data_IF_175028921668
#
_entry.id   IF_175028921668
#
_cell.length_a   1.000
_cell.length_b   1.000
_cell.length_c   1.000
_cell.angle_alpha   90.00
_cell.angle_beta   90.00
_cell.angle_gamma   90.00
#
_symmetry.space_group_name_H-M   'P 1'
#
loop_
_entity.id
_entity.type
_entity.pdbx_description
1 polymer ?
#
# COMPACT_ATOMS: atom_id res chain seq x y z
N UNK A 1 -13.24 -39.55 -22.12
CA UNK A 1 -13.56 -37.74 -22.01
C UNK A 1 -14.61 -38.26 -21.42
N UNK A 2 -15.17 -37.71 -20.08
CA UNK A 2 -16.56 -37.35 -19.75
C UNK A 2 -17.36 -36.64 -20.81
N UNK A 3 -18.10 -36.39 -21.69
CA UNK A 3 -19.07 -35.83 -22.68
C UNK A 3 -20.00 -35.04 -21.73
N UNK A 4 -19.67 -33.84 -20.78
CA UNK A 4 -20.57 -33.49 -20.23
C UNK A 4 -21.27 -32.62 -21.40
N UNK A 5 -22.67 -32.18 -21.14
CA UNK A 5 -23.26 -31.30 -21.83
C UNK A 5 -23.22 -30.14 -21.03
N UNK A 6 -22.71 -28.69 -21.67
CA UNK A 6 -22.98 -27.84 -21.29
C UNK A 6 -24.05 -27.21 -20.04
N UNK A 7 -25.63 -27.71 -20.11
CA UNK A 7 -26.45 -27.72 -19.30
C UNK A 7 -26.04 -27.97 -18.04
N UNK A 8 -25.82 -29.34 -18.33
CA UNK A 8 -25.60 -30.13 -16.70
C UNK A 8 -24.50 -29.64 -16.18
N UNK A 9 -23.49 -29.06 -16.73
CA UNK A 9 -22.35 -27.98 -16.30
C UNK A 9 -23.09 -27.11 -15.61
N UNK A 10 -23.50 -26.12 -15.76
CA UNK A 10 -24.18 -25.15 -15.61
C UNK A 10 -25.10 -25.58 -14.34
N UNK A 11 -25.88 -26.43 -14.24
CA UNK A 11 -27.04 -27.15 -13.57
C UNK A 11 -25.94 -27.38 -12.51
N UNK A 12 -25.24 -28.12 -12.32
CA UNK A 12 -24.26 -28.62 -11.50
C UNK A 12 -23.35 -27.51 -10.75
N UNK A 13 -23.20 -26.58 -11.53
CA UNK A 13 -22.40 -25.58 -10.93
C UNK A 13 -23.35 -24.71 -10.26
N UNK A 14 -24.21 -24.13 -10.31
CA UNK A 14 -25.86 -23.53 -9.55
C UNK A 14 -25.45 -24.62 -7.98
N UNK A 15 -25.82 -25.92 -8.51
CA UNK A 15 -26.07 -26.65 -6.91
C UNK A 15 -24.79 -26.60 -6.33
N UNK A 16 -23.45 -26.47 -6.89
CA UNK A 16 -22.52 -26.00 -6.10
C UNK A 16 -21.77 -25.03 -5.77
N UNK A 17 -22.62 -23.88 -5.90
CA UNK A 17 -22.49 -22.87 -5.06
C UNK A 17 -23.67 -22.56 -4.09
N UNK A 18 -24.84 -23.41 -4.37
CA UNK A 18 -25.69 -23.52 -3.33
C UNK A 18 -25.42 -24.44 -1.96
N UNK A 19 -24.68 -25.29 -2.22
CA UNK A 19 -24.01 -26.18 -1.11
C UNK A 19 -22.95 -25.54 -0.41
N UNK A 20 -22.08 -24.56 -1.39
CA UNK A 20 -21.02 -23.75 -0.48
C UNK A 20 -21.55 -22.29 0.18
N UNK A 21 -22.66 -21.88 -0.46
CA UNK A 21 -23.91 -20.83 0.49
C UNK A 21 -24.20 -21.72 1.64
N UNK A 22 -25.15 -22.55 2.07
CA UNK A 22 -25.06 -23.38 2.60
C UNK A 22 -24.43 -24.06 4.03
N UNK A 23 -23.21 -24.76 3.63
CA UNK A 23 -22.28 -24.97 4.24
C UNK A 23 -21.51 -23.66 5.23
N UNK A 24 -21.48 -24.12 6.03
CA UNK A 24 -20.98 -23.68 7.42
C UNK A 24 -19.20 -23.50 7.40
N UNK A 25 -18.48 -23.01 6.21
CA UNK A 25 -17.19 -22.72 5.83
C UNK A 25 -17.09 -21.17 5.51
N UNK A 26 -16.12 -21.32 5.15
CA UNK A 26 -15.70 -19.60 5.37
C UNK A 26 -15.24 -19.14 3.11
N UNK A 27 -15.40 -20.42 2.66
CA UNK A 27 -15.63 -19.98 1.42
C UNK A 27 -16.60 -20.08 0.69
N UNK A 28 -16.95 -19.40 -0.60
CA UNK A 28 -17.68 -19.44 -1.62
C UNK A 28 -17.33 -19.46 -2.83
N UNK A 29 -18.33 -19.74 -3.60
CA UNK A 29 -17.90 -19.92 -5.19
C UNK A 29 -19.07 -18.45 -6.31
N UNK A 30 -18.27 -18.23 -6.59
CA UNK A 30 -18.83 -16.92 -7.11
C UNK A 30 -18.51 -16.55 -8.55
N UNK A 31 -19.04 -16.07 -9.58
CA UNK A 31 -19.48 -15.84 -11.15
C UNK A 31 -18.80 -14.29 -10.98
N UNK A 32 -17.72 -14.70 -11.99
CA UNK A 32 -16.75 -13.33 -12.61
C UNK A 32 -16.89 -13.51 -13.56
N UNK A 33 -16.51 -12.09 -14.45
CA UNK A 33 -16.27 -12.03 -15.87
C UNK A 33 -14.89 -12.87 -17.24
N UNK A 34 -14.21 -13.83 -16.10
CA UNK A 34 -13.47 -14.49 -16.63
C UNK A 34 -13.64 -16.00 -15.98
N UNK A 35 -15.16 -16.42 -15.57
CA UNK A 35 -15.99 -17.67 -15.36
C UNK A 35 -15.90 -17.74 -13.46
N UNK A 36 -15.92 -19.22 -13.30
CA UNK A 36 -16.15 -18.66 -11.91
C UNK A 36 -14.78 -19.18 -10.92
N UNK A 37 -15.34 -18.68 -9.86
CA UNK A 37 -14.16 -18.49 -8.76
C UNK A 37 -14.29 -19.12 -7.63
N UNK A 38 -13.24 -20.31 -6.62
CA UNK A 38 -13.51 -20.07 -5.28
C UNK A 38 -12.65 -18.85 -4.45
N UNK A 39 -13.38 -18.08 -3.49
CA UNK A 39 -12.89 -17.28 -2.96
C UNK A 39 -13.54 -17.23 -1.24
N UNK A 40 -13.01 -16.33 -0.64
CA UNK A 40 -13.02 -15.87 1.33
C UNK A 40 -14.77 -15.32 1.16
N UNK A 41 -15.60 -15.72 1.56
CA UNK A 41 -16.62 -14.70 2.28
C UNK A 41 -16.45 -13.92 2.42
N UNK A 42 -17.18 -12.56 2.09
CA UNK A 42 -17.03 -11.23 2.89
C UNK A 42 -16.84 -10.82 4.18
N UNK A 43 -18.16 -11.76 4.95
CA UNK A 43 -17.87 -12.05 6.34
C UNK A 43 -16.39 -11.98 6.68
N UNK A 44 -15.67 -12.44 6.38
CA UNK A 44 -14.23 -13.39 6.50
C UNK A 44 -12.99 -11.64 6.61
N UNK A 45 -13.56 -10.93 5.69
CA UNK A 45 -12.86 -9.74 5.68
C UNK A 45 -11.41 -9.17 6.33
N UNK A 46 -12.87 -8.73 7.67
CA UNK A 46 -12.17 -8.44 8.67
C UNK A 46 -10.97 -9.03 9.54
N UNK A 47 -11.03 -10.24 9.30
CA UNK A 47 -10.57 -11.31 9.93
C UNK A 47 -9.25 -11.08 8.79
N UNK A 48 -9.04 -11.17 7.56
CA UNK A 48 -7.69 -11.39 6.79
C UNK A 48 -7.05 -9.75 6.78
N UNK A 49 -7.90 -8.75 7.45
CA UNK A 49 -7.01 -7.68 7.33
C UNK A 49 -6.41 -8.03 8.92
N UNK A 50 -7.07 -8.28 10.11
CA UNK A 50 -6.32 -8.83 11.32
C UNK A 50 -5.17 -9.31 10.74
N UNK A 51 -5.01 -10.11 10.25
CA UNK A 51 -4.31 -11.71 9.97
C UNK A 51 -3.10 -11.47 9.19
N UNK A 52 -3.20 -10.46 8.24
CA UNK A 52 -2.20 -9.60 6.37
C UNK A 52 -2.03 -8.33 7.08
N UNK A 53 -1.70 -7.96 8.43
CA UNK A 53 -2.01 -5.93 8.14
C UNK A 53 -0.66 -5.95 7.28
N UNK A 54 -1.19 -4.89 6.13
CA UNK A 54 -0.33 -4.62 5.17
C UNK A 54 -0.79 -3.37 4.76
N UNK A 55 -1.54 -2.17 5.82
CA UNK A 55 -1.32 -1.00 5.09
C UNK A 55 -0.51 -0.33 5.27
N UNK A 56 0.39 -0.42 4.05
CA UNK A 56 1.52 0.39 4.06
C UNK A 56 0.88 2.02 3.71
N UNK A 57 1.55 2.89 4.35
CA UNK A 57 1.43 4.07 4.53
C UNK A 57 1.55 4.73 2.86
N UNK A 58 0.93 5.99 2.65
CA UNK A 58 0.81 6.56 1.60
C UNK A 58 2.09 6.89 1.18
N UNK A 59 3.02 7.54 2.04
CA UNK A 59 4.32 7.33 2.10
C UNK A 59 4.97 6.60 1.23
N UNK A 60 4.96 5.23 2.50
CA UNK A 60 5.46 4.10 1.51
C UNK A 60 5.22 3.57 0.36
N UNK A 61 3.66 3.79 -0.25
CA UNK A 61 3.36 2.99 -1.44
C UNK A 61 3.80 3.88 -2.44
N UNK A 62 4.09 5.33 -2.25
CA UNK A 62 4.66 6.14 -3.44
C UNK A 62 6.40 5.59 -3.75
N UNK A 63 7.15 5.65 -2.60
CA UNK A 63 8.61 5.18 -2.53
C UNK A 63 8.28 3.40 -3.47
N UNK A 64 7.58 3.09 -3.34
CA UNK A 64 7.50 1.58 -3.79
C UNK A 64 6.87 1.52 -5.31
N UNK A 65 6.08 2.68 -5.63
CA UNK A 65 5.44 2.40 -6.91
C UNK A 65 6.73 2.95 -8.07
N UNK A 66 7.31 3.86 -7.14
CA UNK A 66 8.80 4.58 -7.86
C UNK A 66 9.98 3.50 -7.64
N UNK A 67 10.07 2.59 -7.22
CA UNK A 67 10.68 1.70 -7.42
C UNK A 67 10.50 0.49 -8.48
N UNK A 68 8.93 -0.08 -8.21
CA UNK A 68 8.65 -0.78 -9.16
C UNK A 68 8.34 -0.08 -10.63
N UNK A 69 8.31 1.15 -11.11
CA UNK A 69 8.35 1.51 -12.13
C UNK A 69 9.64 1.92 -12.77
N UNK A 70 10.47 2.26 -11.75
CA UNK A 70 11.70 2.54 -12.81
C UNK A 70 12.63 1.62 -12.75
N UNK A 71 12.10 0.34 -11.75
CA UNK A 71 13.50 -0.68 -11.72
C UNK A 71 14.46 -0.97 -10.71
N UNK A 72 15.61 -2.04 -10.73
CA UNK A 72 16.44 -1.86 -10.05
C UNK A 72 17.13 0.06 -10.18
N UNK A 73 17.34 0.19 -9.36
CA UNK A 73 18.00 1.78 -8.84
C UNK A 73 18.75 1.71 -7.49
N UNK A 74 19.75 2.60 -7.72
CA UNK A 74 20.33 2.83 -6.29
C UNK A 74 19.46 3.98 -5.64
N UNK A 75 19.85 3.40 -4.03
CA UNK A 75 19.18 4.32 -3.16
C UNK A 75 19.05 5.37 -3.28
N UNK A 76 20.82 5.84 -3.52
CA UNK A 76 21.01 7.25 -3.75
C UNK A 76 19.70 7.89 -4.65
N UNK A 77 19.89 7.57 -5.92
CA UNK A 77 19.25 7.91 -7.03
C UNK A 77 17.52 7.93 -6.46
N UNK A 78 16.92 6.82 -5.59
CA UNK A 78 15.85 7.21 -5.08
C UNK A 78 15.17 8.06 -4.47
N UNK A 79 16.32 8.40 -3.67
CA UNK A 79 16.36 9.27 -2.37
C UNK A 79 16.25 10.66 -2.88
N UNK A 80 17.23 10.82 -3.90
CA UNK A 80 17.34 12.48 -5.03
C UNK A 80 15.83 12.25 -5.74
N UNK A 81 14.93 11.58 -5.83
CA UNK A 81 13.62 11.16 -6.10
C UNK A 81 12.92 12.16 -5.74
N UNK A 82 12.21 10.67 -4.60
CA UNK A 82 11.62 10.98 -3.73
C UNK A 82 11.52 12.44 -2.58
N UNK A 83 13.17 12.20 -1.95
CA UNK A 83 13.79 12.89 -0.71
C UNK A 83 13.87 12.38 0.27
N UNK A 84 14.50 12.89 1.03
CA UNK A 84 15.28 12.10 2.59
C UNK A 84 13.80 10.88 2.89
N UNK A 85 12.87 11.21 3.32
CA UNK A 85 11.95 10.02 3.76
C UNK A 85 12.08 9.02 3.06
N UNK A 86 12.74 8.42 1.80
CA UNK A 86 12.82 7.31 1.02
C UNK A 86 13.81 6.14 2.31
N UNK A 87 14.88 6.91 2.99
CA UNK A 87 15.69 6.22 3.64
C UNK A 87 14.41 5.07 4.84
N UNK A 88 13.78 5.84 5.35
CA UNK A 88 12.90 5.16 6.43
C UNK A 88 11.92 4.18 5.17
N UNK A 89 10.98 4.79 4.38
CA UNK A 89 10.00 3.56 3.92
C UNK A 89 10.51 2.16 2.72
N UNK A 90 12.14 2.94 2.44
CA UNK A 90 12.83 1.76 2.05
C UNK A 90 13.28 0.62 3.40
N UNK A 91 13.96 0.96 4.34
CA UNK A 91 13.86 0.60 5.48
C UNK A 91 12.58 -0.79 5.98
N UNK A 92 11.73 0.28 5.98
CA UNK A 92 9.89 -0.53 6.10
C UNK A 92 9.36 -1.70 5.53
N UNK A 93 9.94 -1.06 3.65
CA UNK A 93 9.90 -1.88 2.69
C UNK A 93 10.35 -3.18 2.66
N UNK A 94 11.66 -2.87 3.27
CA UNK A 94 12.35 -4.30 3.30
C UNK A 94 12.08 -5.37 4.44
N UNK A 95 11.35 -4.17 5.49
CA UNK A 95 11.19 -5.58 6.65
C UNK A 95 9.78 -5.98 6.25
N UNK A 96 9.14 -5.64 5.54
CA UNK A 96 7.84 -6.48 5.27
C UNK A 96 7.94 -6.97 3.54
N UNK A 97 9.11 -7.25 2.94
CA UNK A 97 9.45 -8.14 1.89
C UNK A 97 9.37 -7.71 0.51
N UNK A 98 8.63 -6.45 0.37
CA UNK A 98 8.12 -5.86 -0.94
C UNK A 98 9.62 -5.81 -1.64
N UNK A 99 10.55 -5.20 -1.04
CA UNK A 99 11.68 -4.77 -1.73
C UNK A 99 13.14 -5.50 -0.90
N UNK A 100 13.73 -5.67 -1.86
CA UNK A 100 15.13 -6.63 -1.67
C UNK A 100 16.20 -5.24 -1.71
N UNK A 101 17.41 -5.24 -1.12
CA UNK A 101 18.39 -4.46 -1.26
C UNK A 101 19.65 -5.28 -1.43
N UNK A 102 20.43 -4.99 -2.32
CA UNK A 102 21.58 -5.54 -2.52
C UNK A 102 22.41 -4.84 -2.89
N UNK A 103 23.96 -5.28 -2.06
CA UNK A 103 25.23 -4.29 -2.23
C UNK A 103 25.96 -4.40 -3.28
N UNK A 104 26.27 -3.46 -3.68
CA UNK A 104 27.04 -3.25 -4.95
C UNK A 104 28.60 -3.20 -4.61
N UNK A 105 29.31 -4.43 -5.30
CA UNK A 105 30.84 -4.08 -4.69
C UNK A 105 31.32 -2.68 -5.42
N UNK A 106 30.92 -2.45 -6.27
CA UNK A 106 31.56 -0.94 -6.86
C UNK A 106 30.82 0.23 -6.63
N UNK A 107 30.02 0.57 -6.05
CA UNK A 107 28.96 1.58 -5.93
C UNK A 107 29.17 1.67 -4.03
N UNK A 108 28.66 3.17 -3.48
CA UNK A 108 28.58 3.29 -2.34
C UNK A 108 27.45 2.98 -1.37
N UNK A 109 26.34 3.28 -2.67
CA UNK A 109 24.89 2.96 -2.72
C UNK A 109 24.57 1.35 -2.86
N UNK A 110 23.47 1.02 -1.89
CA UNK A 110 23.28 0.16 -2.69
C UNK A 110 22.16 -0.24 -3.52
N UNK A 111 21.96 -0.80 -4.22
CA UNK A 111 20.88 -1.09 -4.85
C UNK A 111 19.49 -1.73 -4.51
N UNK A 112 18.25 -1.20 -4.78
CA UNK A 112 16.99 -1.54 -4.72
C UNK A 112 16.23 -1.82 -5.55
N UNK A 113 14.91 -3.48 -5.33
CA UNK A 113 14.26 -3.63 -6.32
C UNK A 113 13.24 -4.10 -5.57
N UNK A 114 12.19 -4.05 -6.52
CA UNK A 114 10.87 -4.99 -5.77
C UNK A 114 11.21 -6.72 -5.75
N UNK A 115 10.28 -7.34 -5.15
CA UNK A 115 11.04 -8.74 -5.06
C UNK A 115 9.37 -9.53 -5.80
N UNK A 116 9.32 -11.09 -5.78
CA UNK A 116 7.88 -11.87 -5.66
C UNK A 116 6.88 -11.39 -5.18
N UNK A 117 7.20 -11.11 -3.71
CA UNK A 117 5.82 -10.91 -2.92
C UNK A 117 5.32 -9.38 -3.32
N UNK A 118 5.70 -8.46 -4.19
CA UNK A 118 4.96 -7.77 -4.38
C UNK A 118 3.99 -8.04 -5.62
N UNK A 119 4.71 -8.74 -6.70
CA UNK A 119 3.94 -9.20 -7.43
C UNK A 119 2.80 -10.03 -6.75
N UNK A 120 3.10 -10.76 -6.42
CA UNK A 120 1.58 -11.39 -5.08
C UNK A 120 0.59 -10.96 -4.25
N UNK A 121 1.71 -10.19 -3.97
CA UNK A 121 0.65 -8.76 -3.43
C UNK A 121 -0.36 -7.81 -3.74
N UNK A 122 0.39 -7.28 -5.15
CA UNK A 122 -0.84 -6.23 -6.01
C UNK A 122 -1.54 -6.93 -6.95
N UNK A 123 -1.24 -8.48 -7.30
CA UNK A 123 -1.94 -9.05 -8.36
C UNK A 123 -1.57 -8.60 -9.57
N UNK A 124 -0.37 -8.09 -10.26
CA UNK A 124 -0.05 -7.89 -10.71
C UNK A 124 1.33 -8.78 -11.69
N UNK A 125 1.40 -9.12 -12.71
CA UNK A 125 2.06 -9.85 -13.59
C UNK A 125 3.46 -9.24 -14.22
N UNK A 126 2.44 -7.78 -14.76
CA UNK A 126 4.13 -7.61 -15.38
C UNK A 126 3.84 -5.35 -15.07
N UNK A 127 4.54 -5.06 -14.93
CA UNK A 127 5.05 -3.58 -14.72
C UNK A 127 4.46 -2.41 -16.14
N UNK A 128 3.65 -2.29 -15.95
CA UNK A 128 3.93 -1.17 -17.19
C UNK A 128 4.89 -0.45 -17.59
N UNK A 129 5.60 -0.61 -18.73
CA UNK A 129 7.20 0.15 -19.35
C UNK A 129 6.40 1.35 -19.70
N UNK A 130 7.00 2.22 -18.39
CA UNK A 130 6.75 3.97 -18.73
C UNK A 130 7.87 4.36 -19.43
N UNK A 131 7.64 4.52 -20.70
CA UNK A 131 8.56 5.42 -21.67
C UNK A 131 8.58 6.60 -21.69
N UNK A 132 9.33 7.01 -21.00
CA UNK A 132 9.84 8.85 -21.01
C UNK A 132 9.14 9.27 -19.85
N UNK A 133 10.12 9.52 -18.54
CA UNK A 133 9.64 10.47 -17.86
C UNK A 133 11.04 11.54 -18.33
N UNK A 134 10.70 12.35 -19.58
CA UNK A 134 11.95 13.15 -19.80
C UNK A 134 12.58 14.17 -18.16
N UNK A 135 13.71 13.77 -17.64
CA UNK A 135 14.33 14.91 -16.81
C UNK A 135 14.48 16.21 -17.65
N UNK A 136 13.68 16.90 -17.32
CA UNK A 136 13.39 18.60 -17.32
C UNK A 136 13.92 18.60 -16.24
N UNK A 137 15.18 19.86 -16.41
CA UNK A 137 15.66 20.07 -14.90
C UNK A 137 14.84 20.71 -14.42
N UNK A 138 14.31 21.30 -13.07
CA UNK A 138 13.35 22.68 -12.86
C UNK A 138 15.08 22.95 -12.73
N UNK A 139 15.25 24.10 -13.47
CA UNK A 139 15.85 24.90 -13.41
C UNK A 139 15.24 25.64 -12.29
N UNK A 140 16.31 26.55 -11.32
CA UNK A 140 16.08 27.41 -10.59
C UNK A 140 14.72 28.28 -10.76
N UNK A 141 13.87 28.27 -10.10
CA UNK A 141 13.09 29.13 -9.76
C UNK A 141 12.08 28.66 -8.39
N UNK A 142 13.04 28.69 -7.47
CA UNK A 142 12.15 29.40 -6.18
C UNK A 142 11.11 30.53 -6.26
N UNK A 143 10.08 30.17 -6.43
CA UNK A 143 9.10 31.07 -6.04
C UNK A 143 8.89 30.55 -4.58
N UNK A 144 9.36 32.15 -4.04
CA UNK A 144 8.99 32.26 -2.85
C UNK A 144 6.99 31.87 -2.64
N UNK A 145 6.91 31.51 -1.35
CA UNK A 145 5.46 31.19 -1.47
C UNK A 145 5.25 32.67 -1.21
N UNK A 146 4.01 33.41 -2.25
CA UNK A 146 3.47 34.47 -1.75
C UNK A 146 2.26 34.57 -0.82
N UNK A 147 3.45 34.97 -0.07
CA UNK A 147 2.24 34.87 1.90
C UNK A 147 1.40 35.75 1.89
N UNK A 148 0.08 35.67 0.97
CA UNK A 148 -1.34 36.18 1.56
C UNK A 148 -1.53 36.07 2.79
N UNK A 149 -1.10 37.39 3.51
CA UNK A 149 -1.40 37.57 4.67
C UNK A 149 -2.45 37.43 5.18
N UNK A 150 -2.97 35.98 5.29
CA UNK A 150 -4.50 35.83 6.00
C UNK A 150 -3.89 36.20 7.49
N UNK A 151 -4.31 37.13 8.61
CA UNK A 151 -4.53 37.17 9.76
C UNK A 151 -4.28 35.74 10.68
N UNK A 152 -2.90 35.82 11.33
CA UNK A 152 -3.09 34.02 12.52
C UNK A 152 -4.42 34.90 13.29
N UNK A 153 -5.01 33.53 13.62
CA UNK A 153 -5.95 33.69 14.29
C UNK A 153 -5.41 33.31 15.73
N UNK A 154 -5.50 34.67 16.96
CA UNK A 154 -5.49 34.86 18.19
C UNK A 154 -5.61 33.60 19.13
N UNK A 155 -4.73 33.20 19.58
CA UNK A 155 -5.01 32.40 20.32
C UNK A 155 -5.52 32.92 21.59
N UNK A 156 -6.79 32.71 22.25
CA UNK A 156 -7.16 33.42 23.37
C UNK A 156 -6.51 32.61 24.62
N UNK A 157 -5.93 33.34 25.48
CA UNK A 157 -4.97 32.90 26.24
C UNK A 157 -5.96 31.60 27.38
N UNK A 158 -5.79 30.84 27.44
CA UNK A 158 -6.12 29.68 28.00
C UNK A 158 -6.42 30.62 29.98
N UNK A 159 -7.55 29.90 30.56
CA UNK A 159 -7.81 30.61 31.69
C UNK A 159 -7.29 30.14 32.78
N UNK A 160 -6.46 30.47 33.93
CA UNK A 160 -5.61 30.68 34.72
C UNK A 160 -6.45 29.58 35.92
N UNK A 161 -4.88 28.63 36.26
CA UNK A 161 -6.34 27.52 37.12
C UNK A 161 -6.43 28.38 38.36
N UNK A 162 -7.81 28.09 39.23
CA UNK A 162 -8.69 28.50 39.55
C UNK A 162 -7.92 27.74 41.16
N UNK A 163 -7.43 28.75 41.74
CA UNK A 163 -6.79 28.22 43.15
C UNK A 163 -7.78 27.68 44.38
N UNK A 164 -7.96 26.56 44.17
CA UNK A 164 -8.76 25.80 45.39
C UNK A 164 -7.77 26.08 46.62
N UNK A 165 -9.07 26.95 47.50
CA UNK A 165 -8.65 27.00 48.81
C UNK A 165 -8.66 26.24 49.51
N UNK A 166 -7.80 25.62 50.08
CA UNK A 166 -7.68 24.52 51.06
C UNK A 166 -8.28 24.94 52.11
N UNK A 167 -9.72 24.60 52.82
CA UNK A 167 -10.09 24.95 53.93
C UNK A 167 -9.46 24.36 55.12
N UNK A 168 -8.92 24.82 55.94
CA UNK A 168 -8.57 24.64 57.56
C UNK A 168 -8.51 23.33 58.15
N UNK A 169 -7.34 22.92 58.32
CA UNK A 169 -7.02 21.60 59.74
C UNK A 169 -5.86 22.87 60.43
N UNK A 170 -6.31 22.69 61.83
CA UNK A 170 -5.90 22.93 63.01
C UNK A 170 -4.56 22.66 63.24
#
# INVERSE_FOLDING_TARGET
MATCDREDIEEALIELMQDYAQRDSALEIVETDAGYSLQLKESYQSLVSTLIPTDLGVGALRTLAAIALKGPIPQTDLVELRGSGAYQHVQELVELGFVQKRRQSNNRSSLVQVTDQFYQYFEVDQLPKVQGFSNTPVGAQCLAPNISSDPEPELEPDPEPELESDPELE
#
